data_IF_468280603078
#
_entry.id   IF_468280603078
#
_cell.length_a   1.000
_cell.length_b   1.000
_cell.length_c   1.000
_cell.angle_alpha   90.00
_cell.angle_beta   90.00
_cell.angle_gamma   90.00
#
_symmetry.space_group_name_H-M   'P 1'
#
loop_
_entity.id
_entity.type
_entity.pdbx_description
1 polymer ?
#
# COMPACT_ATOMS: atom_id res chain seq x y z
N UNK A 1 -35.23 -18.41 25.21
CA UNK A 1 -34.60 -17.15 24.04
C UNK A 1 -33.47 -15.94 24.46
N UNK A 2 -32.66 -16.02 24.42
CA UNK A 2 -31.35 -15.05 24.88
C UNK A 2 -31.37 -15.08 26.03
N UNK A 3 -29.61 -15.65 26.61
CA UNK A 3 -29.42 -15.78 28.27
C UNK A 3 -27.97 -15.14 28.57
N UNK A 4 -27.63 -14.17 27.93
CA UNK A 4 -26.49 -13.66 27.81
C UNK A 4 -25.01 -14.47 27.33
N UNK A 5 -25.54 -15.79 27.08
CA UNK A 5 -23.91 -16.88 26.52
C UNK A 5 -24.22 -16.20 25.31
N UNK A 6 -25.29 -16.19 24.84
CA UNK A 6 -25.40 -16.55 23.45
C UNK A 6 -25.04 -14.89 23.16
N UNK A 7 -25.20 -13.82 24.01
CA UNK A 7 -24.58 -12.36 23.61
C UNK A 7 -23.20 -12.46 23.97
N UNK A 8 -22.63 -13.22 24.46
CA UNK A 8 -21.32 -13.19 24.42
C UNK A 8 -20.69 -13.95 23.71
N UNK A 9 -21.20 -14.93 23.15
CA UNK A 9 -21.06 -15.91 21.93
C UNK A 9 -20.63 -14.54 20.52
N UNK A 10 -21.98 -13.82 20.55
CA UNK A 10 -22.03 -12.97 19.06
C UNK A 10 -20.93 -11.58 19.31
N UNK A 11 -21.12 -11.41 20.57
CA UNK A 11 -19.54 -10.58 20.41
C UNK A 11 -18.28 -11.10 20.65
N UNK A 12 -17.86 -12.11 21.04
CA UNK A 12 -16.53 -13.13 20.68
C UNK A 12 -16.29 -12.74 19.21
N UNK A 13 -17.85 -13.44 18.65
CA UNK A 13 -17.49 -12.99 17.36
C UNK A 13 -17.55 -12.24 16.09
N UNK A 14 -17.81 -11.23 16.62
CA UNK A 14 -18.01 -10.04 16.12
C UNK A 14 -16.52 -9.42 16.44
N UNK A 15 -15.97 -9.71 17.37
CA UNK A 15 -14.59 -8.99 18.20
C UNK A 15 -13.12 -9.65 17.04
N UNK A 16 -13.30 -10.82 16.46
CA UNK A 16 -12.84 -11.97 16.14
C UNK A 16 -12.66 -11.45 14.84
N UNK A 17 -13.92 -11.31 14.04
CA UNK A 17 -14.36 -11.13 12.64
C UNK A 17 -12.86 -9.27 12.42
N UNK A 18 -13.38 -8.57 13.34
CA UNK A 18 -12.86 -7.40 13.30
C UNK A 18 -11.17 -7.09 13.33
N UNK A 19 -10.90 -8.18 14.45
CA UNK A 19 -9.45 -8.35 14.48
C UNK A 19 -8.94 -8.73 13.16
N UNK A 20 -9.61 -9.98 12.53
CA UNK A 20 -9.28 -10.43 11.33
C UNK A 20 -9.21 -9.50 10.21
N UNK A 21 -10.68 -9.06 10.08
CA UNK A 21 -10.11 -7.30 9.05
C UNK A 21 -9.29 -6.34 9.34
N UNK A 22 -9.20 -6.42 10.50
CA UNK A 22 -7.72 -5.69 11.30
C UNK A 22 -6.31 -5.95 10.33
N UNK A 23 -6.06 -7.16 10.71
CA UNK A 23 -4.87 -8.06 9.99
C UNK A 23 -4.62 -7.50 8.65
N UNK A 24 -6.03 -8.12 8.64
CA UNK A 24 -5.94 -8.22 6.77
C UNK A 24 -5.61 -6.79 5.89
N UNK A 25 -6.52 -5.71 6.21
CA UNK A 25 -6.45 -4.89 6.43
C UNK A 25 -5.09 -3.73 6.62
N UNK A 26 -4.41 -4.09 7.44
CA UNK A 26 -2.71 -3.71 8.10
C UNK A 26 -1.50 -4.55 6.86
N UNK A 27 -2.00 -5.99 6.81
CA UNK A 27 -1.09 -6.87 5.63
C UNK A 27 -0.91 -5.85 4.09
N UNK A 28 -2.28 -5.78 3.70
CA UNK A 28 -2.61 -5.49 2.71
C UNK A 28 -2.29 -3.66 2.47
N UNK A 29 -1.81 -2.98 3.10
CA UNK A 29 -1.29 -1.57 3.10
C UNK A 29 0.14 -1.35 3.48
N UNK A 30 0.24 -2.44 4.21
CA UNK A 30 2.51 -2.60 4.19
C UNK A 30 1.96 -3.24 3.06
N UNK A 31 1.75 -4.24 2.25
CA UNK A 31 2.17 -4.05 0.72
C UNK A 31 2.21 -2.98 -0.38
N UNK A 32 1.07 -3.14 -0.01
CA UNK A 32 0.92 -1.11 -0.80
C UNK A 32 1.98 -0.05 -0.67
N UNK A 33 2.48 0.20 0.98
CA UNK A 33 3.97 0.63 0.21
C UNK A 33 4.97 0.32 -0.01
N UNK A 34 4.91 -0.77 0.39
CA UNK A 34 6.17 -1.69 -0.27
C UNK A 34 6.19 -1.43 -1.77
N UNK A 35 5.19 -1.43 -2.75
CA UNK A 35 4.67 -1.54 -4.11
C UNK A 35 5.21 0.06 -4.38
N UNK A 36 4.95 1.01 -3.74
CA UNK A 36 4.94 2.40 -3.71
C UNK A 36 6.48 2.88 -3.85
N UNK A 37 7.15 1.85 -2.68
CA UNK A 37 8.46 2.16 -2.49
C UNK A 37 9.60 2.00 -3.51
N UNK A 38 8.72 0.56 -4.16
CA UNK A 38 9.41 0.29 -5.25
C UNK A 38 9.16 0.40 -6.46
N UNK A 39 7.97 1.14 -7.12
CA UNK A 39 8.05 1.83 -7.95
C UNK A 39 8.71 3.65 -8.19
N UNK A 40 8.41 3.84 -6.88
CA UNK A 40 9.67 4.95 -6.76
C UNK A 40 11.24 4.64 -7.34
N UNK A 41 11.99 3.27 -6.42
CA UNK A 41 12.71 3.02 -7.59
C UNK A 41 13.43 2.96 -8.68
N UNK A 42 11.97 2.57 -9.59
CA UNK A 42 12.13 2.02 -10.89
C UNK A 42 11.94 3.60 -11.04
N UNK A 43 11.41 4.92 -10.70
CA UNK A 43 11.36 5.99 -11.39
C UNK A 43 12.61 6.57 -11.28
N UNK A 44 13.26 6.74 -9.88
CA UNK A 44 14.21 6.86 -9.85
C UNK A 44 15.62 6.42 -10.75
N UNK A 45 15.72 5.22 -10.86
CA UNK A 45 16.80 4.71 -12.16
C UNK A 45 16.54 5.41 -13.06
N UNK A 46 15.18 6.11 -13.51
CA UNK A 46 15.01 6.50 -15.13
C UNK A 46 15.10 7.94 -15.17
N UNK A 47 15.49 8.36 -13.91
CA UNK A 47 15.49 9.93 -13.64
C UNK A 47 16.06 11.01 -15.16
N UNK A 48 16.58 10.15 -15.73
CA UNK A 48 17.46 10.99 -16.96
C UNK A 48 16.40 11.04 -18.09
N UNK A 49 15.47 10.43 -18.11
CA UNK A 49 14.32 10.00 -19.24
C UNK A 49 13.03 11.21 -18.97
N UNK A 50 13.92 12.06 -18.02
CA UNK A 50 12.66 13.52 -17.92
C UNK A 50 11.02 12.98 -17.66
N UNK A 51 10.37 14.83 -17.79
CA UNK A 51 9.26 14.25 -17.19
C UNK A 51 8.29 13.96 -17.74
N UNK A 52 8.07 13.66 -19.23
CA UNK A 52 7.38 13.09 -20.12
C UNK A 52 7.15 11.02 -19.97
N UNK A 53 8.33 10.68 -19.62
CA UNK A 53 8.36 9.33 -19.00
C UNK A 53 7.12 9.33 -17.42
N UNK A 54 7.39 10.12 -16.79
CA UNK A 54 6.17 9.81 -15.39
C UNK A 54 4.54 10.04 -16.17
N UNK A 55 4.35 10.98 -16.72
CA UNK A 55 3.30 11.34 -17.72
C UNK A 55 2.70 9.85 -18.32
N UNK A 56 4.11 9.10 -19.01
CA UNK A 56 3.55 8.23 -19.50
C UNK A 56 3.06 7.06 -19.24
N UNK A 57 4.27 6.71 -17.81
CA UNK A 57 3.68 5.72 -17.03
C UNK A 57 2.94 5.91 -16.61
N UNK A 58 1.96 7.37 -16.01
CA UNK A 58 1.03 7.25 -15.38
C UNK A 58 -0.48 6.99 -16.14
N UNK A 59 -0.38 7.49 -17.22
CA UNK A 59 -0.93 7.02 -18.52
C UNK A 59 -1.17 5.82 -18.71
N UNK A 60 -0.09 4.60 -18.90
CA UNK A 60 -0.16 3.27 -19.28
C UNK A 60 -0.74 2.57 -17.83
N UNK A 61 -0.45 2.99 -16.53
CA UNK A 61 -0.97 2.49 -15.64
C UNK A 61 -2.51 2.26 -15.35
N UNK A 62 -2.78 3.50 -15.40
CA UNK A 62 -4.36 3.62 -15.73
C UNK A 62 -5.16 3.19 -16.66
N UNK A 63 -4.59 2.54 -17.78
CA UNK A 63 -4.75 1.98 -19.32
C UNK A 63 -4.98 0.62 -18.69
N UNK A 64 -3.74 0.02 -18.38
CA UNK A 64 -4.03 -1.13 -17.67
C UNK A 64 -4.83 -1.19 -16.57
N UNK A 65 -4.73 -0.26 -15.53
CA UNK A 65 -5.99 -0.63 -13.90
C UNK A 65 -6.88 0.57 -14.02
N UNK A 66 -7.83 0.39 -15.20
CA UNK A 66 -8.71 1.71 -14.97
C UNK A 66 -9.66 1.80 -13.69
N UNK A 67 -9.44 0.87 -13.55
CA UNK A 67 -10.92 0.74 -11.35
C UNK A 67 -9.83 1.40 -10.39
N UNK A 68 -8.09 1.01 -10.55
CA UNK A 68 -7.07 1.63 -9.34
C UNK A 68 -7.05 2.84 -9.41
N UNK A 69 -7.42 3.73 -8.28
CA UNK A 69 -6.63 4.84 -7.41
C UNK A 69 -5.60 5.01 -7.35
N UNK A 70 -4.66 5.54 -7.22
CA UNK A 70 -3.12 6.10 -6.56
C UNK A 70 -2.09 5.94 -7.68
N UNK A 71 -2.50 6.22 -8.72
CA UNK A 71 -1.34 5.97 -9.76
C UNK A 71 -1.35 7.25 -10.34
N UNK A 72 -2.02 8.72 -10.03
CA UNK A 72 -1.58 10.44 -10.85
C UNK A 72 0.01 10.34 -10.88
N UNK A 73 0.07 10.98 -12.02
CA UNK A 73 1.59 11.53 -11.98
C UNK A 73 1.91 12.05 -10.80
N UNK A 74 1.11 12.97 -9.89
CA UNK A 74 1.62 13.28 -8.92
C UNK A 74 1.93 12.54 -8.02
N UNK A 75 1.03 11.59 -7.53
CA UNK A 75 1.36 10.46 -6.70
C UNK A 75 2.30 9.39 -6.89
N UNK A 76 2.90 9.56 -8.37
CA UNK A 76 4.04 8.83 -8.51
C UNK A 76 5.22 9.51 -8.57
N UNK A 77 5.27 11.06 -8.50
CA UNK A 77 6.19 12.12 -8.11
C UNK A 77 6.42 11.36 -6.37
N UNK A 78 5.22 11.85 -5.97
CA UNK A 78 5.08 11.35 -4.57
C UNK A 78 6.15 9.75 -3.81
N UNK A 79 6.08 8.76 -5.18
CA UNK A 79 6.92 7.30 -4.86
C UNK A 79 8.13 7.59 -4.85
N UNK A 80 8.41 8.42 -6.01
CA UNK A 80 9.65 8.68 -6.23
C UNK A 80 10.67 9.47 -5.35
N UNK A 81 10.03 10.35 -4.93
CA UNK A 81 10.41 10.96 -3.42
C UNK A 81 10.67 10.08 -2.11
N UNK A 82 9.01 8.74 -1.95
CA UNK A 82 9.62 8.13 -0.92
C UNK A 82 10.81 7.24 -1.34
N UNK A 83 10.91 6.56 -2.38
CA UNK A 83 11.71 6.28 -2.60
C UNK A 83 13.29 6.59 -2.40
N UNK A 84 13.44 7.77 -2.32
CA UNK A 84 14.56 8.55 -2.73
C UNK A 84 15.06 8.68 -1.06
N UNK A 85 13.96 9.54 -0.27
CA UNK A 85 13.92 9.84 0.78
C UNK A 85 14.31 8.51 2.29
N UNK A 86 14.05 7.24 1.46
CA UNK A 86 14.70 5.93 2.15
C UNK A 86 15.27 5.08 1.49
N UNK A 87 16.37 5.52 0.87
CA UNK A 87 17.49 5.13 -0.08
C UNK A 87 17.92 3.42 0.48
N UNK A 88 17.67 2.94 1.97
CA UNK A 88 17.45 1.99 2.34
C UNK A 88 17.00 0.48 2.53
N UNK A 89 16.59 -0.26 1.44
CA UNK A 89 15.78 -0.74 1.58
C UNK A 89 15.53 -2.03 2.20
N UNK A 90 16.88 -2.62 3.36
CA UNK A 90 16.42 -3.21 4.29
C UNK A 90 15.99 -2.73 5.16
N UNK A 91 15.82 -1.34 5.52
CA UNK A 91 15.16 -0.17 6.66
C UNK A 91 13.70 -0.22 6.14
N UNK A 92 13.70 -0.31 5.06
CA UNK A 92 11.72 -0.36 5.10
C UNK A 92 10.89 -1.30 4.73
N UNK A 93 11.98 -2.52 4.45
CA UNK A 93 11.22 -3.69 4.59
C UNK A 93 10.94 -4.06 5.97
N UNK A 94 12.00 -3.55 6.65
CA UNK A 94 12.07 -4.20 8.14
C UNK A 94 11.01 -3.90 8.99
N UNK A 95 10.49 -2.26 8.38
CA UNK A 95 9.34 -1.17 9.12
C UNK A 95 8.31 -1.75 8.78
N UNK A 96 7.95 -1.96 7.55
CA UNK A 96 6.88 -2.49 6.85
C UNK A 96 6.63 -4.03 7.52
N UNK A 97 8.08 -5.19 7.57
CA UNK A 97 7.22 -6.49 8.24
C UNK A 97 7.16 -6.22 10.12
N UNK A 98 7.33 -5.03 10.59
CA UNK A 98 6.90 -4.71 11.88
C UNK A 98 5.58 -4.14 12.43
N UNK A 99 4.96 -4.28 11.11
CA UNK A 99 3.04 -3.77 11.39
C UNK A 99 2.53 -4.85 11.47
N UNK A 100 1.83 -5.36 12.99
CA UNK A 100 1.17 -6.46 12.60
C UNK A 100 0.21 -6.99 12.24
#
# INVERSE_FOLDING_TARGET
>A
MNTAEYLSIIENIKSEITAAQYRAAVHVNADMLLLYYDIGCVINEHKSWGNKFIDNLAADIRIAFPERKGYSVRNLKYMAKFAETYSDQEFVQQVVAQIP
#
